data_IF_433329596852
#
_entry.id   IF_433329596852
#
_cell.length_a   1.000
_cell.length_b   1.000
_cell.length_c   1.000
_cell.angle_alpha   90.00
_cell.angle_beta   90.00
_cell.angle_gamma   90.00
#
_symmetry.space_group_name_H-M   'P 1'
#
loop_
_entity.id
_entity.type
_entity.pdbx_description
1 polymer ?
#
# COMPACT_ATOMS: atom_id res chain seq x y z
N UNK A 1 3.87 16.96 -74.77
CA UNK A 1 3.97 17.48 -73.34
C UNK A 1 4.16 16.47 -73.04
N UNK A 2 5.52 15.69 -72.18
CA UNK A 2 5.61 14.45 -71.45
C UNK A 2 4.54 13.78 -70.75
N UNK A 3 3.69 12.82 -70.28
CA UNK A 3 3.08 12.09 -69.69
C UNK A 3 3.61 12.27 -68.46
N UNK A 4 3.25 13.14 -67.06
CA UNK A 4 3.23 13.25 -65.57
C UNK A 4 3.52 11.50 -65.14
N UNK A 5 4.84 10.94 -64.96
CA UNK A 5 4.93 9.49 -64.12
C UNK A 5 4.05 9.64 -63.11
N UNK A 6 3.02 8.90 -63.08
CA UNK A 6 2.53 8.19 -61.65
C UNK A 6 3.53 7.88 -61.14
N UNK A 7 4.01 8.24 -60.28
CA UNK A 7 4.74 7.86 -58.99
C UNK A 7 3.57 6.89 -58.38
N UNK A 8 3.51 5.29 -57.99
CA UNK A 8 2.52 4.76 -57.45
C UNK A 8 2.81 5.46 -56.08
N UNK A 9 1.66 5.18 -55.31
CA UNK A 9 0.90 6.24 -54.31
C UNK A 9 1.85 5.19 -53.01
N UNK A 10 2.89 5.62 -52.51
CA UNK A 10 3.47 4.94 -51.85
C UNK A 10 3.05 4.78 -50.64
N UNK A 11 3.38 3.41 -50.43
CA UNK A 11 2.40 2.95 -49.50
C UNK A 11 3.07 3.62 -47.90
N UNK A 12 1.73 3.85 -46.92
CA UNK A 12 2.11 4.62 -45.66
C UNK A 12 3.18 4.10 -45.24
N UNK A 13 3.91 4.98 -44.22
CA UNK A 13 5.18 4.58 -43.92
C UNK A 13 4.42 4.55 -41.93
N UNK A 14 4.61 3.14 -41.25
CA UNK A 14 4.18 2.73 -39.70
C UNK A 14 4.13 3.96 -39.00
N UNK A 15 3.34 3.93 -38.02
CA UNK A 15 3.90 5.05 -37.02
C UNK A 15 5.00 4.79 -36.16
N UNK A 16 5.29 6.27 -36.17
CA UNK A 16 6.59 6.10 -35.15
C UNK A 16 6.46 6.10 -33.80
N UNK A 17 7.02 5.52 -33.22
CA UNK A 17 6.80 5.13 -31.60
C UNK A 17 7.53 6.13 -31.11
N UNK A 18 6.78 6.99 -30.20
CA UNK A 18 7.15 7.78 -28.89
C UNK A 18 7.47 7.56 -28.27
N UNK A 19 6.95 8.22 -27.10
CA UNK A 19 7.40 7.56 -25.59
C UNK A 19 6.63 6.23 -25.59
N UNK A 20 7.62 5.21 -24.38
CA UNK A 20 7.00 4.14 -23.97
C UNK A 20 7.22 3.91 -22.65
N UNK A 21 6.07 3.54 -21.78
CA UNK A 21 6.30 3.25 -20.40
C UNK A 21 5.92 1.99 -20.03
N UNK A 22 5.94 1.09 -19.01
CA UNK A 22 5.87 -0.01 -18.61
C UNK A 22 3.64 -0.72 -19.18
N UNK A 23 2.73 0.60 -19.29
CA UNK A 23 1.74 0.17 -19.86
C UNK A 23 1.12 1.20 -20.74
N UNK A 24 2.16 2.06 -21.62
CA UNK A 24 1.42 2.88 -22.63
C UNK A 24 2.29 3.28 -23.57
N UNK A 25 2.30 3.25 -25.17
CA UNK A 25 2.92 3.89 -26.40
C UNK A 25 2.10 4.43 -26.54
N UNK A 26 2.80 5.77 -27.31
CA UNK A 26 2.73 7.12 -27.76
C UNK A 26 3.28 6.80 -29.33
N UNK A 27 2.22 6.59 -29.92
CA UNK A 27 2.25 6.59 -31.44
C UNK A 27 1.93 7.64 -32.33
N UNK A 28 3.00 8.27 -33.16
CA UNK A 28 3.13 9.22 -33.95
C UNK A 28 2.57 8.50 -35.82
N UNK A 29 1.96 9.58 -36.46
CA UNK A 29 2.04 9.09 -38.23
C UNK A 29 1.60 10.74 -38.70
N UNK A 30 1.61 10.51 -40.18
CA UNK A 30 1.77 11.99 -40.92
C UNK A 30 2.48 13.12 -40.49
N UNK A 31 3.55 12.99 -40.05
CA UNK A 31 4.78 13.98 -39.75
C UNK A 31 4.92 15.19 -40.46
N UNK A 32 4.87 14.92 -42.02
CA UNK A 32 5.35 16.14 -42.94
C UNK A 32 3.99 16.37 -43.69
N UNK A 33 2.81 16.04 -42.64
CA UNK A 33 1.09 16.68 -43.13
C UNK A 33 1.45 16.79 -44.68
N UNK A 34 1.28 15.69 -45.02
CA UNK A 34 0.85 15.27 -46.51
C UNK A 34 -0.33 14.91 -47.11
N UNK A 35 -1.45 15.31 -46.22
CA UNK A 35 -2.40 15.21 -46.08
C UNK A 35 -2.99 16.97 -45.54
N UNK A 36 -3.57 17.21 -46.92
CA UNK A 36 -3.79 18.88 -47.58
C UNK A 36 -5.49 18.76 -46.35
N UNK A 37 -5.66 19.07 -45.31
CA UNK A 37 -7.00 19.46 -44.59
C UNK A 37 -7.23 20.72 -45.08
N UNK A 38 -8.27 20.49 -46.20
CA UNK A 38 -9.24 21.82 -46.57
C UNK A 38 -10.83 21.46 -46.63
N UNK A 39 -11.44 22.31 -46.93
CA UNK A 39 -13.12 22.05 -46.58
C UNK A 39 -13.19 20.89 -45.17
N UNK A 40 -14.61 20.22 -45.08
CA UNK A 40 -15.07 19.34 -44.18
C UNK A 40 -14.81 17.94 -44.60
N UNK A 41 -14.82 17.39 -43.15
CA UNK A 41 -14.10 16.44 -42.22
C UNK A 41 -14.51 15.01 -43.27
N UNK A 42 -15.29 14.62 -44.03
CA UNK A 42 -15.69 13.75 -45.32
C UNK A 42 -14.44 14.00 -46.05
N UNK A 43 -14.31 14.89 -46.50
CA UNK A 43 -12.67 15.13 -47.85
C UNK A 43 -11.76 14.63 -47.20
N UNK A 44 -11.30 14.17 -45.82
CA UNK A 44 -10.03 14.24 -45.22
C UNK A 44 -9.60 12.85 -45.37
N UNK A 45 -8.71 12.13 -44.77
CA UNK A 45 -8.00 10.90 -44.89
C UNK A 45 -8.00 10.96 -43.30
N UNK A 46 -9.14 9.17 -43.29
CA UNK A 46 -9.07 8.82 -42.25
C UNK A 46 -7.90 7.64 -41.64
N UNK A 47 -7.57 8.16 -40.31
CA UNK A 47 -6.49 7.13 -39.44
C UNK A 47 -7.08 6.13 -39.14
N UNK A 48 -6.48 4.66 -38.87
CA UNK A 48 -6.85 3.50 -37.56
C UNK A 48 -5.63 2.78 -37.79
N UNK A 49 -5.30 2.67 -36.06
CA UNK A 49 -4.24 2.14 -35.78
C UNK A 49 -4.83 0.77 -35.46
N UNK A 50 -4.55 0.25 -36.04
CA UNK A 50 -4.72 -1.92 -35.81
C UNK A 50 -3.66 -2.47 -34.67
N UNK A 51 -3.74 -3.05 -33.92
CA UNK A 51 -2.62 -4.02 -32.83
C UNK A 51 -3.00 -5.26 -33.61
N UNK A 52 -1.72 -6.38 -33.99
CA UNK A 52 -1.76 -7.69 -33.95
C UNK A 52 -2.49 -8.16 -32.57
N UNK A 53 -3.35 -9.63 -32.23
CA UNK A 53 -3.00 -10.06 -31.79
C UNK A 53 -2.56 -11.69 -31.83
N UNK A 54 -1.41 -11.80 -31.25
CA UNK A 54 -0.15 -12.72 -31.67
C UNK A 54 -0.84 -14.28 -31.38
N UNK A 55 -2.19 -14.38 -30.40
CA UNK A 55 -2.69 -15.63 -30.38
C UNK A 55 -3.50 -16.15 -31.50
N UNK A 56 -4.40 -15.34 -32.07
CA UNK A 56 -4.91 -15.36 -33.28
C UNK A 56 -4.45 -14.84 -34.55
N UNK A 57 -3.97 -14.47 -34.48
CA UNK A 57 -2.88 -14.10 -35.93
C UNK A 57 -4.09 -12.77 -36.63
N UNK A 58 -4.72 -12.07 -36.43
CA UNK A 58 -6.04 -11.13 -35.82
C UNK A 58 -5.08 -9.62 -36.29
N UNK A 59 -6.36 -8.93 -36.51
CA UNK A 59 -5.75 -7.21 -35.95
C UNK A 59 -7.09 -6.66 -35.72
N UNK A 60 -6.62 -6.50 -34.35
CA UNK A 60 -7.83 -5.24 -33.69
C UNK A 60 -7.88 -3.91 -34.04
N UNK A 61 -8.54 -3.42 -34.72
CA UNK A 61 -8.67 -1.21 -34.38
C UNK A 61 -8.54 -1.13 -32.82
N UNK A 62 -8.02 -0.40 -32.68
CA UNK A 62 -7.57 0.31 -31.03
C UNK A 62 -7.69 1.62 -31.47
N UNK A 63 -7.77 2.13 -32.42
CA UNK A 63 -7.99 3.68 -32.73
C UNK A 63 -8.44 3.90 -34.12
N UNK A 64 -9.67 5.00 -34.42
CA UNK A 64 -9.80 5.48 -35.61
C UNK A 64 -10.19 7.23 -35.59
N UNK A 65 -10.14 7.90 -36.31
CA UNK A 65 -10.21 9.32 -36.45
C UNK A 65 -9.09 10.07 -37.33
N UNK A 66 -8.91 11.44 -37.13
CA UNK A 66 -8.60 12.38 -37.55
C UNK A 66 -7.12 13.05 -37.08
N UNK A 67 -6.43 12.11 -35.96
CA UNK A 67 -5.23 12.77 -35.41
C UNK A 67 -4.34 12.16 -36.01
N UNK A 68 -3.03 12.38 -35.56
CA UNK A 68 -1.82 12.42 -35.86
C UNK A 68 -0.90 11.48 -34.86
N UNK A 69 -1.70 11.60 -33.63
CA UNK A 69 -1.10 11.01 -32.91
C UNK A 69 -2.19 10.07 -32.08
N UNK A 70 -1.79 8.90 -31.07
CA UNK A 70 -2.38 8.52 -30.46
C UNK A 70 -1.83 7.65 -29.27
N UNK A 71 -2.18 7.57 -28.27
CA UNK A 71 -1.43 6.95 -26.96
C UNK A 71 -2.28 5.62 -26.76
N UNK A 72 -1.57 4.91 -26.74
CA UNK A 72 -2.43 3.13 -26.15
C UNK A 72 -1.83 3.24 -25.05
N UNK A 73 -2.99 2.53 -24.06
CA UNK A 73 -3.38 2.40 -22.73
C UNK A 73 -3.25 1.51 -22.36
N UNK A 74 -3.41 1.06 -21.08
CA UNK A 74 -3.46 -0.57 -20.58
C UNK A 74 -2.65 -1.48 -21.08
N UNK A 75 -1.64 -0.99 -21.61
CA UNK A 75 -0.64 -1.99 -21.79
C UNK A 75 0.24 -3.21 -20.49
N UNK A 76 0.42 -4.29 -20.94
CA UNK A 76 1.26 -4.90 -19.85
C UNK A 76 2.65 -5.44 -19.88
N UNK A 77 3.68 -4.81 -19.07
CA UNK A 77 4.74 -4.60 -18.35
C UNK A 77 5.44 -5.68 -19.02
N UNK A 78 6.93 -5.15 -20.04
CA UNK A 78 7.58 -6.67 -20.16
C UNK A 78 6.92 -6.89 -21.49
N UNK A 79 5.99 -6.89 -22.56
CA UNK A 79 4.94 -7.43 -23.45
C UNK A 79 5.54 -6.59 -24.68
N UNK A 80 5.69 -7.45 -25.82
CA UNK A 80 6.10 -6.83 -27.09
C UNK A 80 4.93 -6.46 -27.78
N UNK A 81 4.45 -5.96 -28.46
CA UNK A 81 2.78 -4.76 -29.31
C UNK A 81 3.01 -5.05 -30.88
N UNK A 82 2.70 -5.41 -31.73
CA UNK A 82 3.20 -4.83 -33.16
C UNK A 82 1.53 -3.84 -33.95
N UNK A 83 2.18 -2.97 -34.16
CA UNK A 83 1.05 -2.07 -34.94
C UNK A 83 1.03 -1.62 -36.09
N UNK A 84 0.11 -1.81 -36.64
CA UNK A 84 0.24 -0.72 -38.40
C UNK A 84 -0.74 0.20 -38.55
N UNK A 85 -0.54 1.33 -39.47
CA UNK A 85 -1.33 1.84 -39.88
C UNK A 85 -2.23 1.60 -41.07
N UNK A 86 -3.51 2.05 -41.24
CA UNK A 86 -4.59 1.91 -42.25
C UNK A 86 -5.12 3.27 -42.18
N UNK A 87 -4.42 3.67 -44.01
CA UNK A 87 -5.36 5.03 -44.07
C UNK A 87 -6.23 4.60 -44.75
N UNK A 88 -7.45 5.84 -44.81
CA UNK A 88 -8.32 5.21 -45.48
C UNK A 88 -8.78 7.04 -46.18
N UNK A 89 -8.84 6.95 -47.63
CA UNK A 89 -9.21 8.26 -48.81
C UNK A 89 -10.48 8.53 -48.45
N UNK A 90 -10.94 9.43 -49.36
CA UNK A 90 -12.25 9.87 -48.91
C UNK A 90 -13.38 9.45 -49.95
N UNK A 91 -12.54 8.59 -50.88
CA UNK A 91 -12.87 7.40 -52.17
C UNK A 91 -13.46 5.72 -51.45
N UNK A 92 -12.82 6.07 -50.20
CA UNK A 92 -13.24 4.51 -49.57
C UNK A 92 -12.11 3.93 -49.58
N UNK A 93 -10.86 4.12 -50.51
CA UNK A 93 -9.24 3.00 -50.69
C UNK A 93 -9.15 3.11 -49.47
N UNK A 94 -8.78 2.01 -48.83
CA UNK A 94 -7.99 1.66 -47.88
C UNK A 94 -6.46 1.41 -48.10
N UNK A 95 -5.13 1.55 -47.42
CA UNK A 95 -3.76 1.45 -47.60
C UNK A 95 -3.11 0.74 -46.08
N UNK A 96 -2.78 0.00 -45.95
CA UNK A 96 -1.67 -0.21 -45.22
C UNK A 96 -0.21 -0.02 -44.98
N UNK A 97 0.52 0.24 -43.59
CA UNK A 97 1.26 0.21 -43.39
C UNK A 97 2.18 -1.04 -43.25
N UNK A 98 3.81 -1.14 -43.30
CA UNK A 98 4.08 -2.07 -42.91
C UNK A 98 3.87 -2.15 -41.20
N UNK A 99 4.37 -3.14 -40.07
CA UNK A 99 4.11 -3.49 -39.10
C UNK A 99 5.23 -2.64 -38.56
N UNK A 100 5.08 -2.22 -37.11
CA UNK A 100 5.86 -1.43 -35.71
C UNK A 100 5.82 -2.62 -34.72
N UNK A 101 7.07 -3.06 -34.51
CA UNK A 101 7.42 -3.57 -32.96
C UNK A 101 8.19 -2.90 -32.03
N UNK A 102 7.10 -2.73 -30.47
CA UNK A 102 7.68 -2.38 -29.57
C UNK A 102 7.16 -2.71 -28.50
N UNK A 103 8.34 -2.70 -27.72
CA UNK A 103 8.00 -3.66 -26.09
C UNK A 103 7.90 -2.88 -25.03
N UNK A 104 7.01 -2.41 -24.20
CA UNK A 104 6.92 -1.96 -22.92
C UNK A 104 8.43 -1.86 -22.03
N UNK A 105 8.51 -0.97 -21.27
CA UNK A 105 9.05 -1.16 -20.25
C UNK A 105 8.93 -1.58 -19.25
N UNK A 106 9.87 -2.17 -18.12
CA UNK A 106 9.70 -3.01 -17.04
C UNK A 106 8.74 -1.80 -15.78
N UNK A 107 7.96 -2.34 -15.21
CA UNK A 107 6.89 -1.78 -14.18
C UNK A 107 8.13 -1.47 -13.39
N UNK A 108 7.79 -0.07 -13.13
CA UNK A 108 9.13 0.94 -12.27
C UNK A 108 8.97 0.33 -10.83
N UNK A 109 10.21 0.12 -9.80
CA UNK A 109 10.06 -0.85 -8.42
C UNK A 109 9.61 0.46 -7.95
N UNK A 110 8.22 0.27 -7.10
CA UNK A 110 7.89 1.86 -6.40
C UNK A 110 7.22 0.91 -4.83
N UNK A 111 7.13 2.03 -4.08
CA UNK A 111 7.21 1.51 -2.56
C UNK A 111 5.97 0.80 -2.40
N UNK A 112 4.93 0.76 -3.25
CA UNK A 112 4.08 -0.44 -3.45
C UNK A 112 4.07 -1.88 -3.33
N UNK A 113 5.40 -2.09 -4.28
CA UNK A 113 5.96 -3.21 -3.99
C UNK A 113 6.90 -3.93 -3.06
N UNK A 114 7.25 -2.53 -2.36
CA UNK A 114 8.04 -2.92 -0.57
C UNK A 114 6.71 -3.64 0.24
N UNK A 115 5.52 -2.81 0.24
CA UNK A 115 4.78 -3.15 0.95
C UNK A 115 4.02 -4.10 0.88
N UNK A 116 4.01 -4.45 -0.90
CA UNK A 116 3.60 -5.86 -1.07
C UNK A 116 4.53 -7.28 -0.49
N UNK A 117 5.68 -6.79 -0.87
CA UNK A 117 6.55 -8.00 -0.32
C UNK A 117 6.57 -8.45 0.98
N UNK A 118 6.14 -7.01 1.99
CA UNK A 118 6.18 -7.32 3.61
C UNK A 118 5.10 -8.19 3.72
N UNK A 119 3.66 -7.69 3.15
CA UNK A 119 2.58 -8.11 3.06
C UNK A 119 2.49 -9.36 3.01
N UNK A 120 2.82 -10.44 2.20
CA UNK A 120 3.41 -11.80 1.73
C UNK A 120 4.69 -12.20 2.42
N UNK A 121 5.10 -12.01 3.06
CA UNK A 121 6.53 -12.32 4.14
C UNK A 121 7.65 -12.93 2.75
N UNK A 122 7.87 -12.17 2.00
CA UNK A 122 8.78 -12.16 0.53
C UNK A 122 10.01 -11.17 0.91
N UNK A 123 10.71 -12.06 1.92
CA UNK A 123 12.34 -11.83 2.10
C UNK A 123 12.90 -11.67 0.62
N UNK A 124 13.03 -12.10 -0.31
CA UNK A 124 13.69 -12.63 -1.70
C UNK A 124 13.35 -11.64 -2.16
N UNK A 125 11.90 -10.74 -2.33
CA UNK A 125 11.23 -9.88 -3.09
C UNK A 125 12.19 -8.48 -2.15
N UNK A 126 11.91 -8.39 -0.91
CA UNK A 126 12.16 -7.43 -0.33
C UNK A 126 13.48 -7.17 -0.37
N UNK A 127 14.56 -8.11 -0.33
CA UNK A 127 15.98 -7.79 -0.01
C UNK A 127 15.93 -7.36 -1.95
N UNK A 128 15.97 -7.62 -2.71
CA UNK A 128 15.72 -7.03 -3.97
C UNK A 128 15.23 -6.14 -4.35
N UNK A 129 13.99 -5.42 -3.81
CA UNK A 129 13.79 -4.08 -3.82
C UNK A 129 14.56 -3.01 -3.44
N UNK A 130 15.26 -3.19 -1.95
CA UNK A 130 15.62 -2.86 -1.21
C UNK A 130 17.34 -2.36 -1.68
N UNK A 131 18.02 -3.42 -2.78
CA UNK A 131 19.59 -3.33 -3.17
C UNK A 131 18.95 -2.82 -3.97
N UNK A 132 18.08 -2.70 -4.76
CA UNK A 132 17.59 -1.82 -6.24
C UNK A 132 18.00 -0.13 -5.64
N UNK A 133 18.25 0.48 -4.24
CA UNK A 133 18.20 1.55 -4.14
C UNK A 133 17.36 2.90 -4.67
N UNK A 134 16.44 2.80 -5.17
CA UNK A 134 15.33 3.63 -5.63
C UNK A 134 14.52 3.58 -4.56
N UNK A 135 14.11 2.61 -3.98
CA UNK A 135 12.58 2.81 -2.46
C UNK A 135 13.27 3.70 -1.77
N UNK A 136 12.36 4.32 -0.95
CA UNK A 136 12.50 4.77 0.36
C UNK A 136 12.28 3.85 0.99
N UNK A 137 12.68 3.45 2.06
CA UNK A 137 12.01 2.40 3.24
C UNK A 137 11.06 2.90 4.19
N UNK A 138 11.11 3.73 4.23
CA UNK A 138 9.92 4.24 5.11
C UNK A 138 8.79 5.28 4.69
N UNK A 139 8.38 4.74 3.37
CA UNK A 139 7.40 5.61 2.98
C UNK A 139 6.19 4.38 3.38
N UNK A 140 5.11 5.40 4.62
CA UNK A 140 3.89 4.56 4.55
C UNK A 140 2.99 4.18 3.27
N UNK A 141 1.79 2.89 3.63
CA UNK A 141 1.32 3.11 2.60
C UNK A 141 -0.07 3.87 2.68
N UNK A 142 -0.62 3.53 2.25
CA UNK A 142 -2.17 4.16 2.15
C UNK A 142 -3.16 4.32 3.51
N UNK A 143 -2.91 2.90 4.35
CA UNK A 143 -3.14 3.13 6.02
C UNK A 143 -2.13 4.07 6.62
N UNK A 144 -1.23 4.41 6.33
CA UNK A 144 -0.47 5.17 7.19
C UNK A 144 0.77 4.19 7.82
N UNK A 145 1.16 3.08 7.36
CA UNK A 145 1.81 1.87 8.28
C UNK A 145 2.90 2.14 7.32
N UNK A 146 4.42 2.18 8.06
CA UNK A 146 5.57 2.08 7.22
C UNK A 146 5.68 0.30 6.87
N UNK A 147 6.80 -0.08 6.34
CA UNK A 147 6.98 -1.70 6.19
C UNK A 147 7.68 -2.51 7.07
N UNK A 148 8.22 -1.38 8.18
CA UNK A 148 8.56 -2.05 9.53
C UNK A 148 7.42 -2.33 10.13
N UNK A 149 6.50 -1.12 10.63
CA UNK A 149 5.09 -1.25 11.30
C UNK A 149 4.82 -2.28 10.93
N UNK A 150 4.29 -3.00 9.97
CA UNK A 150 3.48 -4.05 9.48
C UNK A 150 3.94 -5.23 9.64
N UNK A 151 5.61 -5.50 9.03
CA UNK A 151 6.60 -6.10 9.63
C UNK A 151 6.50 -6.78 11.43
N UNK A 152 6.46 -5.73 12.18
CA UNK A 152 6.57 -6.01 13.28
C UNK A 152 5.32 -6.25 13.65
N UNK A 153 3.92 -5.68 13.69
CA UNK A 153 2.39 -6.34 14.22
C UNK A 153 2.41 -7.84 13.20
N UNK A 154 2.80 -7.80 12.09
CA UNK A 154 2.70 -9.69 11.39
C UNK A 154 4.13 -10.32 11.91
N UNK A 155 4.94 -10.13 13.02
CA UNK A 155 5.94 -11.06 13.99
C UNK A 155 6.66 -11.54 12.53
N UNK A 156 7.06 -10.67 11.78
CA UNK A 156 7.70 -11.35 10.62
C UNK A 156 9.44 -10.97 10.83
N UNK A 157 10.14 -11.73 12.28
CA UNK A 157 11.13 -10.99 12.78
C UNK A 157 12.74 -10.81 11.70
N UNK A 158 12.44 -11.62 10.79
CA UNK A 158 13.69 -11.96 9.55
C UNK A 158 13.58 -10.03 8.80
N UNK A 159 11.56 -10.19 8.59
CA UNK A 159 11.45 -8.58 7.38
C UNK A 159 11.72 -7.40 8.54
N UNK A 160 11.88 -7.53 9.59
CA UNK A 160 12.21 -6.49 10.67
C UNK A 160 13.71 -6.25 10.29
N UNK A 161 14.34 -7.44 10.87
CA UNK A 161 15.75 -7.46 10.60
C UNK A 161 16.84 -6.95 9.22
N UNK A 162 15.61 -7.12 7.93
CA UNK A 162 15.93 -6.48 6.98
C UNK A 162 15.46 -5.21 7.08
N UNK A 163 15.05 -4.74 7.34
CA UNK A 163 14.33 -3.45 7.08
C UNK A 163 15.06 -2.74 8.14
N UNK A 164 15.48 -2.51 9.28
CA UNK A 164 16.02 -2.05 10.13
C UNK A 164 17.85 -1.85 9.70
N UNK A 165 18.20 -2.98 9.45
CA UNK A 165 19.89 -3.17 8.70
C UNK A 165 19.48 -2.14 7.32
N UNK A 166 18.86 -1.51 6.82
CA UNK A 166 18.48 -0.76 5.91
C UNK A 166 18.27 0.98 6.05
N UNK A 167 18.08 0.60 7.44
CA UNK A 167 18.22 2.06 7.77
C UNK A 167 16.78 2.64 7.61
N UNK A 168 15.88 2.12 8.42
CA UNK A 168 14.64 2.45 8.40
C UNK A 168 14.42 3.20 10.12
N UNK A 169 14.16 4.10 10.51
CA UNK A 169 13.88 4.85 11.79
C UNK A 169 12.67 3.95 12.60
N UNK A 170 13.16 3.50 13.46
CA UNK A 170 12.22 2.48 14.68
C UNK A 170 11.45 3.25 15.19
N UNK A 171 11.20 4.46 15.41
CA UNK A 171 10.26 5.21 16.11
C UNK A 171 9.34 6.19 14.95
N UNK A 172 9.45 5.59 14.14
CA UNK A 172 8.41 6.28 12.82
C UNK A 172 6.90 6.34 13.88
N UNK A 173 5.77 6.87 13.29
CA UNK A 173 4.91 6.71 13.85
C UNK A 173 3.66 6.97 12.28
N UNK A 174 2.36 6.09 12.75
CA UNK A 174 1.37 6.04 11.65
C UNK A 174 0.48 7.21 12.28
N UNK A 175 -0.52 7.16 10.96
CA UNK A 175 -1.36 8.61 11.53
C UNK A 175 -2.03 8.16 12.88
N UNK A 176 -2.23 7.36 13.63
CA UNK A 176 -2.46 7.17 14.90
C UNK A 176 -1.46 7.43 16.05
N UNK A 177 -0.57 7.67 15.91
CA UNK A 177 0.97 7.99 16.97
C UNK A 177 1.40 6.90 16.64
N UNK A 178 0.58 5.54 16.50
CA UNK A 178 1.73 4.46 17.11
C UNK A 178 3.19 4.54 16.20
N UNK A 179 3.96 3.91 17.08
CA UNK A 179 5.14 3.07 16.05
C UNK A 179 5.17 1.99 16.34
N UNK A 180 6.46 0.88 15.81
CA UNK A 180 6.50 -0.58 15.44
C UNK A 180 6.50 -1.32 16.71
N UNK A 181 7.00 -0.69 17.95
CA UNK A 181 7.01 -1.42 18.92
C UNK A 181 5.67 -1.64 19.56
N UNK A 182 4.94 -0.78 19.70
CA UNK A 182 3.34 -0.68 20.05
C UNK A 182 2.45 -1.58 19.23
N UNK A 183 2.58 -1.48 18.27
CA UNK A 183 2.16 -2.58 17.18
C UNK A 183 2.65 -4.32 17.34
N UNK A 184 4.13 -4.26 17.64
CA UNK A 184 4.90 -5.65 18.25
C UNK A 184 4.37 -6.16 19.64
N UNK A 185 4.03 -5.12 20.26
CA UNK A 185 3.53 -5.08 22.07
C UNK A 185 2.12 -5.97 21.84
N UNK A 186 1.37 -5.33 20.96
CA UNK A 186 -0.42 -5.40 20.72
C UNK A 186 -0.12 -6.68 20.35
N UNK A 187 0.41 -6.97 19.30
CA UNK A 187 0.78 -8.55 18.65
C UNK A 187 1.27 -9.67 18.84
N UNK A 188 1.77 -9.52 20.23
CA UNK A 188 2.65 -10.36 21.31
C UNK A 188 4.01 -10.84 20.30
N UNK A 189 4.79 -10.12 19.61
CA UNK A 189 5.79 -10.43 18.81
C UNK A 189 6.88 -10.25 19.60
N UNK A 190 7.39 -11.38 20.54
CA UNK A 190 8.68 -10.81 21.72
C UNK A 190 10.00 -10.66 21.07
N UNK A 191 10.04 -11.31 19.87
CA UNK A 191 11.30 -11.37 19.48
C UNK A 191 11.65 -10.04 18.63
N UNK A 192 10.73 -9.60 18.08
CA UNK A 192 10.48 -8.41 17.14
C UNK A 192 10.72 -7.35 18.69
N UNK A 193 10.40 -7.29 19.74
CA UNK A 193 10.09 -6.74 20.55
C UNK A 193 11.43 -6.28 21.08
N UNK A 194 11.53 -7.22 21.62
CA UNK A 194 13.41 -7.64 22.12
C UNK A 194 14.66 -7.02 20.61
N UNK A 195 14.39 -6.97 19.42
CA UNK A 195 14.73 -6.68 18.65
C UNK A 195 15.06 -4.94 18.57
N UNK A 196 13.29 -4.32 18.00
CA UNK A 196 12.92 -3.19 18.08
C UNK A 196 13.92 -2.34 19.58
N UNK A 197 13.46 -2.63 20.35
CA UNK A 197 14.57 -2.08 21.94
C UNK A 197 15.98 -1.95 21.65
N UNK A 198 16.52 -3.04 21.23
CA UNK A 198 18.21 -3.17 20.96
C UNK A 198 18.52 -2.03 19.94
N UNK A 199 17.59 -1.69 19.11
CA UNK A 199 17.78 -0.55 18.14
C UNK A 199 17.05 0.76 18.40
N UNK A 200 16.91 1.05 19.98
CA UNK A 200 16.64 2.59 19.99
C UNK A 200 15.37 2.84 19.73
N UNK A 201 14.34 2.07 19.89
CA UNK A 201 12.84 1.71 19.57
C UNK A 201 12.55 2.42 21.73
N UNK A 202 11.61 3.52 21.78
CA UNK A 202 11.52 3.91 23.46
C UNK A 202 10.55 3.13 24.12
N UNK A 203 10.17 2.74 25.43
CA UNK A 203 8.74 2.72 26.16
C UNK A 203 8.22 3.96 26.82
N UNK A 204 8.71 4.88 26.51
CA UNK A 204 8.34 6.21 26.58
C UNK A 204 7.21 6.97 25.27
N UNK A 205 7.62 6.24 24.17
CA UNK A 205 6.78 6.76 22.91
C UNK A 205 5.11 6.37 23.14
N UNK A 206 4.70 7.71 23.32
CA UNK A 206 3.41 8.29 23.16
C UNK A 206 2.49 8.18 21.90
N UNK A 207 1.42 7.37 21.44
CA UNK A 207 0.56 7.49 20.26
C UNK A 207 -0.40 8.51 20.90
N UNK A 208 -1.79 8.88 20.06
CA UNK A 208 -2.13 10.39 19.95
C UNK A 208 -3.25 10.20 21.40
N UNK A 209 -3.43 9.26 21.71
CA UNK A 209 -4.19 8.71 23.11
C UNK A 209 -3.48 9.14 24.18
N UNK A 210 -1.84 9.30 23.70
CA UNK A 210 -1.12 9.01 25.30
C UNK A 210 -0.96 7.63 25.87
N UNK A 211 -1.09 6.60 24.28
CA UNK A 211 -1.17 5.37 25.51
C UNK A 211 0.26 4.40 24.78
N UNK A 212 1.35 3.90 26.21
CA UNK A 212 2.70 3.74 25.04
C UNK A 212 2.44 1.90 24.84
N UNK A 213 3.39 1.55 24.83
CA UNK A 213 3.80 0.19 24.53
C UNK A 213 3.10 -0.68 25.24
N UNK A 214 3.11 -0.55 26.81
CA UNK A 214 2.67 -1.39 28.39
C UNK A 214 1.06 -0.97 28.12
N UNK A 215 0.72 -0.14 27.40
CA UNK A 215 -0.90 -0.16 27.71
C UNK A 215 -1.52 -0.93 26.03
N UNK A 216 -0.71 -1.21 25.48
CA UNK A 216 -0.98 -1.93 24.12
C UNK A 216 -0.61 -3.15 24.36
N UNK A 217 0.11 -3.72 25.21
CA UNK A 217 0.67 -5.21 25.32
C UNK A 217 -0.61 -6.28 26.17
N UNK A 218 -0.82 -4.91 27.19
CA UNK A 218 -1.95 -4.96 28.07
C UNK A 218 -3.44 -5.39 27.26
N UNK A 219 -3.46 -4.69 26.68
CA UNK A 219 -4.50 -5.20 25.35
C UNK A 219 -5.06 -6.06 25.20
N UNK A 220 -3.42 -6.49 24.05
CA UNK A 220 -2.77 -7.63 23.31
C UNK A 220 -3.05 -8.98 24.49
N UNK A 221 -3.18 -8.97 25.96
CA UNK A 221 -2.89 -10.05 27.02
C UNK A 221 -1.61 -10.85 26.48
N UNK A 222 -0.99 -10.53 26.32
CA UNK A 222 0.19 -11.28 26.46
C UNK A 222 1.28 -11.39 26.94
N UNK A 223 1.12 -11.96 28.02
CA UNK A 223 2.06 -12.31 28.89
C UNK A 223 4.03 -12.45 29.32
N UNK A 224 4.28 -12.72 28.13
CA UNK A 224 5.30 -12.96 27.50
C UNK A 224 6.27 -11.58 27.21
N UNK A 225 5.58 -10.93 26.70
CA UNK A 225 5.82 -9.78 26.01
C UNK A 225 5.89 -8.87 27.50
N UNK A 226 4.59 -8.95 28.60
CA UNK A 226 4.63 -7.83 29.60
C UNK A 226 5.83 -8.18 30.46
N UNK A 227 6.28 -10.03 30.97
CA UNK A 227 7.09 -10.01 31.76
C UNK A 227 8.35 -9.19 31.38
N UNK A 228 9.01 -9.64 29.87
CA UNK A 228 10.23 -8.97 29.33
C UNK A 228 9.83 -7.67 29.36
N UNK A 229 9.14 -6.85 29.11
CA UNK A 229 8.85 -5.44 29.00
C UNK A 229 9.01 -4.45 30.71
N UNK A 230 8.66 -5.40 31.59
CA UNK A 230 9.09 -5.48 33.44
C UNK A 230 10.13 -5.47 33.19
N UNK A 231 11.42 -6.75 32.68
CA UNK A 231 12.54 -6.63 32.94
C UNK A 231 13.63 -6.31 32.59
N UNK A 232 13.30 -5.42 31.33
CA UNK A 232 13.66 -4.24 30.83
C UNK A 232 13.33 -2.75 31.10
N UNK A 233 13.21 -3.02 32.29
CA UNK A 233 12.89 -1.75 33.18
C UNK A 233 11.79 -0.40 32.59
N UNK A 234 10.84 -1.05 31.53
CA UNK A 234 9.32 -0.59 31.51
C UNK A 234 8.45 -0.10 32.79
N UNK A 235 8.49 1.27 32.90
CA UNK A 235 7.71 1.52 33.53
C UNK A 235 6.20 0.89 34.02
N UNK A 236 5.43 0.78 34.88
CA UNK A 236 4.38 -0.13 35.13
C UNK A 236 3.23 1.08 35.44
N UNK A 237 3.03 1.89 36.03
CA UNK A 237 2.11 2.54 36.20
C UNK A 237 1.73 3.78 35.61
N UNK A 238 2.14 4.05 33.88
CA UNK A 238 2.19 4.55 32.87
C UNK A 238 0.70 5.18 32.87
N UNK A 239 0.16 6.66 32.62
CA UNK A 239 -1.38 6.80 32.23
C UNK A 239 -1.39 7.24 30.92
N UNK A 240 -2.40 6.88 30.24
CA UNK A 240 -2.94 7.86 29.03
C UNK A 240 -3.22 8.47 29.09
N UNK A 241 -3.21 9.77 27.89
CA UNK A 241 -4.13 11.08 28.11
C UNK A 241 -5.03 11.16 27.64
N UNK A 242 -5.99 10.47 27.37
CA UNK A 242 -7.46 10.44 27.03
C UNK A 242 -8.22 10.01 28.18
N UNK A 243 -7.91 8.69 29.12
CA UNK A 243 -8.92 8.37 29.74
C UNK A 243 -8.06 8.46 31.51
N UNK A 244 -6.69 8.68 31.55
CA UNK A 244 -5.71 8.60 32.36
C UNK A 244 -5.80 6.95 32.95
N UNK A 245 -6.05 6.20 31.98
CA UNK A 245 -5.89 4.67 32.05
C UNK A 245 -4.36 4.26 32.29
N UNK A 246 -4.08 3.46 33.52
CA UNK A 246 -2.82 2.78 33.21
C UNK A 246 -3.15 1.54 32.78
N UNK A 247 -2.16 0.63 32.16
CA UNK A 247 -2.15 -0.63 31.54
C UNK A 247 -3.22 -1.59 32.76
N UNK A 248 -2.74 -1.46 33.61
CA UNK A 248 -3.84 -1.97 34.69
C UNK A 248 -5.23 -2.14 34.53
N UNK A 249 -5.81 -0.59 34.25
CA UNK A 249 -7.04 -0.52 33.87
C UNK A 249 -7.70 -0.87 32.95
N UNK A 250 -6.45 -0.90 31.73
CA UNK A 250 -7.11 -1.11 30.52
C UNK A 250 -7.59 -3.20 30.27
N UNK A 251 -6.68 -3.51 31.41
CA UNK A 251 -7.03 -5.15 31.42
C UNK A 251 -8.47 -5.21 31.91
N UNK A 252 -8.61 -4.86 33.01
CA UNK A 252 -9.84 -4.67 33.47
C UNK A 252 -11.45 -4.19 32.46
N UNK A 253 -10.78 -3.04 31.19
CA UNK A 253 -11.76 -2.58 30.69
C UNK A 253 -12.15 -3.43 29.03
N UNK A 254 -10.97 -4.21 29.38
CA UNK A 254 -10.46 -4.65 27.73
C UNK A 254 -11.13 -5.93 27.60
N UNK A 255 -10.12 -6.00 28.29
CA UNK A 255 -9.25 -7.87 27.87
C UNK A 255 -9.98 -8.77 29.02
N UNK A 256 -10.18 -8.44 30.36
CA UNK A 256 -10.23 -9.16 31.45
C UNK A 256 -9.38 -10.17 31.67
N UNK A 257 -7.70 -10.34 31.16
CA UNK A 257 -7.00 -11.01 31.46
C UNK A 257 -6.62 -10.67 33.05
N UNK A 258 -6.62 -12.11 33.50
CA UNK A 258 -6.07 -12.34 35.04
C UNK A 258 -5.10 -12.00 35.31
N UNK A 259 -4.53 -13.07 33.89
CA UNK A 259 -2.91 -13.52 34.33
C UNK A 259 -2.07 -12.00 34.25
N UNK A 260 -2.31 -11.31 33.15
CA UNK A 260 -1.60 -10.30 32.69
C UNK A 260 -2.14 -9.03 34.01
N UNK A 261 -3.31 -9.29 34.54
CA UNK A 261 -3.65 -8.29 35.89
C UNK A 261 -2.92 -8.92 37.00
N UNK A 262 -2.30 -10.04 37.54
CA UNK A 262 -1.70 -10.32 38.05
C UNK A 262 -0.09 -10.27 37.88
N UNK A 263 0.36 -10.08 36.86
CA UNK A 263 2.14 -10.02 35.89
C UNK A 263 2.22 -8.00 36.22
N UNK A 264 1.14 -7.51 36.40
CA UNK A 264 1.31 -5.97 36.34
C UNK A 264 1.50 -6.17 37.75
N UNK A 265 0.42 -6.26 38.76
CA UNK A 265 0.17 -6.26 40.52
C UNK A 265 1.53 -6.57 41.09
N UNK A 266 1.67 -7.74 40.94
CA UNK A 266 3.35 -8.50 41.12
C UNK A 266 4.48 -7.44 40.63
N UNK A 267 4.53 -6.90 39.58
CA UNK A 267 5.20 -5.80 39.27
C UNK A 267 5.19 -4.70 40.12
N UNK A 268 4.34 -4.54 40.76
CA UNK A 268 4.40 -2.96 42.30
C UNK A 268 3.06 -2.15 40.68
N UNK A 269 2.40 -2.95 40.32
CA UNK A 269 1.28 -1.78 39.68
C UNK A 269 0.61 -0.86 40.91
N UNK A 270 0.23 0.41 41.00
CA UNK A 270 -0.75 0.79 42.20
C UNK A 270 -1.99 0.55 41.80
N UNK A 271 -2.85 -0.48 42.78
CA UNK A 271 -4.38 -0.56 42.34
C UNK A 271 -4.50 0.60 42.72
N UNK A 272 -5.09 1.73 43.40
CA UNK A 272 -5.47 2.56 43.68
C UNK A 272 -5.54 4.13 42.77
N UNK A 273 -4.53 3.86 41.52
CA UNK A 273 -4.93 5.12 40.59
C UNK A 273 -5.86 5.29 40.00
N UNK A 274 -6.12 6.70 40.00
CA UNK A 274 -7.58 7.15 39.60
C UNK A 274 -7.74 7.56 38.09
N UNK A 275 -8.65 6.90 37.52
CA UNK A 275 -8.39 7.85 35.98
C UNK A 275 -9.02 9.14 36.37
N UNK A 276 -9.39 9.73 34.81
CA UNK A 276 -9.68 10.77 35.18
C UNK A 276 -11.38 10.99 35.87
N UNK A 277 -12.39 9.86 36.21
CA UNK A 277 -13.48 9.92 36.87
C UNK A 277 -13.66 9.49 37.90
N UNK A 278 -12.13 9.14 38.73
CA UNK A 278 -11.79 9.23 40.08
C UNK A 278 -12.37 7.65 39.81
N UNK A 279 -12.54 7.00 38.82
CA UNK A 279 -12.61 5.43 39.57
C UNK A 279 -10.90 4.54 39.38
N UNK A 280 -10.89 3.77 40.21
CA UNK A 280 -9.55 3.23 40.64
C UNK A 280 -9.90 1.71 39.45
N UNK A 281 -8.80 0.99 39.11
CA UNK A 281 -9.19 -0.31 38.23
C UNK A 281 -10.32 -1.10 39.03
N UNK A 282 -9.80 -1.67 40.48
CA UNK A 282 -11.26 -2.37 41.17
C UNK A 282 -13.02 -2.09 40.56
N UNK A 283 -13.06 -0.46 40.49
CA UNK A 283 -14.09 0.47 40.54
C UNK A 283 -14.52 0.44 38.90
N UNK A 284 -13.39 -0.31 38.19
CA UNK A 284 -14.07 0.03 36.25
C UNK A 284 -14.57 -1.42 36.06
N UNK A 285 -13.64 -2.17 37.16
CA UNK A 285 -14.43 -3.36 36.95
C UNK A 285 -15.72 -4.03 37.23
N UNK A 286 -16.32 -3.17 38.09
CA UNK A 286 -17.42 -3.25 38.63
C UNK A 286 -18.18 -2.46 37.89
N UNK A 287 -17.99 -1.49 37.38
CA UNK A 287 -19.20 -0.54 36.46
C UNK A 287 -19.26 -0.78 34.98
N UNK A 288 -18.37 -1.73 34.16
CA UNK A 288 -18.44 -2.18 33.46
C UNK A 288 -19.33 -3.52 33.68
N UNK A 289 -19.02 -4.66 34.34
CA UNK A 289 -19.99 -5.62 35.13
C UNK A 289 -21.54 -5.50 35.01
N UNK A 290 -21.76 -4.32 35.70
CA UNK A 290 -23.27 -3.09 35.68
C UNK A 290 -23.65 -3.11 34.35
N UNK A 291 -22.89 -2.38 33.31
CA UNK A 291 -23.31 -1.72 32.30
C UNK A 291 -23.54 -2.90 31.21
N UNK A 292 -22.82 -4.27 31.19
CA UNK A 292 -23.34 -5.29 30.81
C UNK A 292 -24.30 -5.78 30.97
N UNK A 293 -24.71 -6.05 32.34
CA UNK A 293 -25.93 -6.90 33.10
C UNK A 293 -26.84 -6.11 32.38
N UNK A 294 -26.91 -4.16 32.24
CA UNK A 294 -27.93 -3.62 31.52
C UNK A 294 -28.10 -3.70 30.43
N UNK A 295 -27.43 -3.98 29.47
CA UNK A 295 -27.45 -4.52 28.33
C UNK A 295 -28.07 -6.10 27.77
N UNK A 296 -27.88 -6.61 28.96
CA UNK A 296 -28.28 -8.27 28.68
C UNK A 296 -29.75 -8.33 29.45
N UNK A 297 -30.02 -7.37 29.86
CA UNK A 297 -31.62 -7.28 30.45
C UNK A 297 -32.56 -7.40 29.40
N UNK A 298 -33.16 -8.82 29.16
CA UNK A 298 -34.29 -8.52 28.25
C UNK A 298 -35.53 -7.25 28.00
N UNK A 299 -35.66 -6.86 26.73
CA UNK A 299 -36.33 -5.89 26.74
C UNK A 299 -37.17 -6.12 26.87
N UNK A 300 -38.02 -6.04 27.83
CA UNK A 300 -39.54 -6.63 28.28
C UNK A 300 -40.68 -6.28 26.98
N UNK A 301 -40.77 -7.57 26.12
CA UNK A 301 -41.51 -7.18 25.35
C UNK A 301 -43.45 -6.89 26.06
N UNK A 302 -43.65 -5.95 25.42
CA UNK A 302 -44.99 -5.26 25.96
C UNK A 302 -45.94 -5.91 25.30
N UNK A 303 -46.50 -7.55 25.81
CA UNK A 303 -47.63 -8.06 25.38
C UNK A 303 -49.01 -7.08 25.14
N UNK A 304 -49.49 -6.77 24.25
CA UNK A 304 -50.68 -6.02 23.96
C UNK A 304 -51.79 -6.93 23.97
#
# INVERSE_FOLDING_TARGET
>A
MRPKEITPPSKPHPPVVGKVTHHSIELYWDLEKKAKRQGPQEQWFRFSIEEEDPKMHSYGIIYTGYATKHVVEGLEPRTLYRFRLKVTSPSGECEYSPLVSVSTTREPISSEHLHRAVNVNDEDLLVRILQGGHVKVDVPNKFGFTALMVAAQKGYTRLVKILVSNGTDVNLKNGSGKDSLMLACYAGHLDVVKYLRRHGASWQARDLGGCTALHWAADGGHCSVIEWMIKDGCEVDVVDTGSGWTPLMRVSAVSGNQRVASLLIDAGANVNVKDRNGKTPLMSVISLLEERKKKQRPKKSCVC
#
